data_IF_994374038749
#
_entry.id   IF_994374038749
#
_cell.length_a   1.000
_cell.length_b   1.000
_cell.length_c   1.000
_cell.angle_alpha   90.00
_cell.angle_beta   90.00
_cell.angle_gamma   90.00
#
_symmetry.space_group_name_H-M   'P 1'
#
loop_
_entity.id
_entity.type
_entity.pdbx_description
1 polymer ?
#
# COMPACT_ATOMS: atom_id res chain seq x y z
N UNK A 1 8.64 -10.15 -11.30
CA UNK A 1 9.48 -11.46 -10.57
C UNK A 1 8.52 -11.38 -8.71
N UNK A 2 7.91 -12.58 -7.93
CA UNK A 2 7.16 -12.06 -6.91
C UNK A 2 7.99 -12.03 -6.19
N UNK A 3 8.45 -10.14 -5.13
CA UNK A 3 8.92 -10.38 -4.43
C UNK A 3 8.43 -11.01 -2.97
N UNK A 4 9.23 -11.99 -2.09
CA UNK A 4 8.45 -12.28 -0.73
C UNK A 4 8.30 -11.08 0.01
N UNK A 5 7.40 -11.81 0.62
CA UNK A 5 7.19 -10.57 2.30
C UNK A 5 7.93 -11.88 3.05
N UNK A 6 7.15 -12.71 3.29
CA UNK A 6 7.76 -14.15 3.99
C UNK A 6 7.93 -15.34 3.47
N UNK A 7 8.59 -16.35 4.12
CA UNK A 7 9.29 -17.42 3.80
C UNK A 7 10.17 -17.66 2.71
N UNK A 8 11.33 -16.30 2.34
CA UNK A 8 12.18 -16.42 1.76
C UNK A 8 13.40 -16.20 2.53
N UNK A 9 14.61 -17.21 2.59
CA UNK A 9 15.57 -16.22 3.50
C UNK A 9 16.77 -15.61 3.20
N UNK A 10 16.99 -16.15 2.19
CA UNK A 10 17.60 -14.46 0.98
C UNK A 10 17.45 -13.26 0.94
N UNK A 11 16.22 -13.02 1.38
CA UNK A 11 15.74 -11.74 1.06
C UNK A 11 14.04 -11.26 1.12
N UNK A 12 13.45 -10.09 1.86
CA UNK A 12 11.79 -9.87 1.73
C UNK A 12 11.65 -8.29 1.75
N UNK A 13 10.68 -8.19 1.33
CA UNK A 13 9.92 -6.73 1.59
C UNK A 13 9.82 -5.87 2.88
N UNK A 14 9.93 -6.83 4.20
CA UNK A 14 9.07 -6.29 5.15
C UNK A 14 10.17 -4.86 5.53
N UNK A 15 11.18 -4.55 5.17
CA UNK A 15 11.95 -3.13 5.22
C UNK A 15 10.43 -1.97 4.79
N UNK A 16 10.21 -2.34 3.80
CA UNK A 16 8.92 -1.13 2.94
C UNK A 16 8.20 -1.31 3.66
N UNK A 17 7.83 -2.27 4.34
CA UNK A 17 6.45 -2.28 5.41
C UNK A 17 6.87 -1.55 6.64
N UNK A 18 8.23 -1.44 7.13
CA UNK A 18 8.53 -0.71 8.27
C UNK A 18 8.77 0.84 7.69
N UNK A 19 9.26 1.10 6.63
CA UNK A 19 9.37 2.36 6.57
C UNK A 19 7.88 3.05 6.00
N UNK A 20 7.07 2.30 5.63
CA UNK A 20 5.50 3.09 5.43
C UNK A 20 4.85 3.39 6.97
N UNK A 21 5.48 2.16 7.64
CA UNK A 21 4.92 2.47 9.53
C UNK A 21 5.64 3.68 9.89
N UNK A 22 6.92 3.72 9.50
CA UNK A 22 7.77 4.74 9.82
C UNK A 22 6.96 6.73 9.52
N UNK A 23 6.68 6.38 8.15
CA UNK A 23 5.92 7.53 7.35
C UNK A 23 5.00 7.94 8.24
N UNK A 24 3.50 6.93 8.20
CA UNK A 24 2.44 7.36 8.84
C UNK A 24 2.59 7.80 10.54
N UNK A 25 3.57 7.29 10.96
CA UNK A 25 4.12 7.91 12.79
C UNK A 25 4.40 8.97 12.33
N UNK A 26 5.27 10.01 11.23
CA UNK A 26 5.62 11.34 11.39
C UNK A 26 4.60 11.78 10.81
N UNK A 27 3.48 11.51 9.88
CA UNK A 27 2.40 12.23 9.59
C UNK A 27 1.73 12.70 10.82
N UNK A 28 1.15 11.31 11.63
CA UNK A 28 0.83 11.49 12.77
C UNK A 28 1.39 12.35 13.64
N UNK A 29 2.53 12.29 14.00
CA UNK A 29 3.24 13.62 14.46
C UNK A 29 3.02 14.76 14.21
N UNK A 30 3.33 15.67 12.83
CA UNK A 30 3.17 16.73 12.23
C UNK A 30 1.39 17.01 12.58
N UNK A 31 0.26 15.95 12.34
CA UNK A 31 -0.69 16.18 12.78
C UNK A 31 -1.48 16.91 14.20
N UNK A 32 -0.26 16.34 15.04
CA UNK A 32 -0.49 16.72 16.47
C UNK A 32 0.14 17.57 16.86
N UNK A 33 1.53 18.00 16.20
CA UNK A 33 2.26 19.11 16.72
C UNK A 33 1.61 19.99 15.80
N UNK A 34 1.41 20.20 14.75
CA UNK A 34 1.20 21.31 13.80
C UNK A 34 2.81 21.38 13.07
N UNK A 35 2.36 22.65 11.97
CA UNK A 35 3.74 23.33 11.06
C UNK A 35 3.22 24.43 10.83
N UNK A 36 4.55 24.49 9.94
CA UNK A 36 4.87 25.96 9.67
C UNK A 36 3.22 26.94 8.67
N UNK A 37 2.76 25.49 8.13
CA UNK A 37 1.48 26.27 7.13
C UNK A 37 0.22 25.60 7.75
N UNK A 38 0.37 24.61 8.78
CA UNK A 38 -0.76 23.91 9.13
C UNK A 38 -1.16 24.06 11.01
N UNK A 39 -2.72 24.43 11.40
CA UNK A 39 -2.56 24.22 13.00
C UNK A 39 -2.65 22.53 13.73
N UNK A 40 -1.84 22.55 14.48
CA UNK A 40 -1.91 21.42 14.98
C UNK A 40 -3.11 21.18 15.80
N UNK A 41 -3.20 19.36 15.18
CA UNK A 41 -4.58 18.66 15.75
C UNK A 41 -5.08 18.50 14.32
N UNK A 42 -5.27 19.00 13.01
CA UNK A 42 -5.45 19.11 11.78
C UNK A 42 -5.03 17.68 11.05
N UNK A 43 -6.01 16.67 11.13
CA UNK A 43 -5.82 15.70 10.60
C UNK A 43 -5.49 15.92 8.60
N UNK A 44 -4.61 15.11 8.22
CA UNK A 44 -4.98 15.49 6.49
C UNK A 44 -6.31 14.67 5.95
N UNK A 45 -6.73 14.97 4.92
CA UNK A 45 -7.87 14.24 4.41
C UNK A 45 -7.58 13.05 3.42
N UNK A 46 -6.83 12.91 2.57
CA UNK A 46 -5.79 11.82 2.27
C UNK A 46 -4.20 11.79 3.12
N UNK A 47 -3.99 10.19 2.63
CA UNK A 47 -2.39 9.84 2.51
C UNK A 47 -2.28 9.05 1.58
N UNK A 48 -0.84 9.45 1.06
CA UNK A 48 -0.20 8.53 0.11
C UNK A 48 0.82 8.42 -0.19
N UNK A 49 1.44 6.96 -0.30
CA UNK A 49 2.83 6.66 -0.49
C UNK A 49 2.64 6.35 -1.92
N UNK A 50 4.12 6.77 -2.11
CA UNK A 50 4.94 6.40 -3.66
C UNK A 50 6.02 5.60 -3.95
N UNK A 51 6.50 4.77 -4.49
CA UNK A 51 7.95 5.02 -4.40
C UNK A 51 8.70 6.24 -5.27
N UNK A 52 9.91 6.37 -5.37
CA UNK A 52 10.44 6.99 -5.33
C UNK A 52 11.17 7.43 -6.66
N UNK A 53 11.83 5.79 -7.37
CA UNK A 53 11.80 5.12 -8.52
C UNK A 53 10.93 5.52 -9.71
N UNK A 54 9.94 5.64 -9.47
CA UNK A 54 8.58 5.79 -10.55
C UNK A 54 8.79 7.54 -10.71
N UNK A 55 8.89 7.77 -12.45
CA UNK A 55 8.79 8.90 -13.13
C UNK A 55 7.12 8.75 -13.72
N UNK A 56 6.37 10.21 -13.10
CA UNK A 56 5.16 10.10 -13.38
C UNK A 56 5.31 10.74 -15.01
N UNK A 57 4.68 9.81 -15.79
CA UNK A 57 4.18 9.99 -17.49
C UNK A 57 3.19 10.81 -17.62
N UNK A 58 2.22 11.13 -16.91
CA UNK A 58 1.26 12.43 -16.86
C UNK A 58 0.69 12.85 -15.69
N UNK A 59 0.33 13.73 -14.96
CA UNK A 59 -0.34 14.47 -14.12
C UNK A 59 -0.67 13.44 -12.89
N UNK A 60 -0.69 13.76 -11.63
CA UNK A 60 -1.88 12.42 -10.73
C UNK A 60 -3.08 12.90 -10.92
N UNK A 61 -4.32 11.97 -11.10
CA UNK A 61 -5.62 12.29 -11.45
C UNK A 61 -6.38 13.28 -10.07
N UNK A 62 -6.91 14.29 -10.66
CA UNK A 62 -7.42 15.17 -9.33
C UNK A 62 -8.46 14.41 -8.14
N UNK A 63 -7.58 15.38 -6.76
CA UNK A 63 -8.44 14.29 -5.83
C UNK A 63 -9.88 14.09 -5.70
N UNK A 64 -10.58 14.95 -6.46
CA UNK A 64 -12.40 14.96 -6.30
C UNK A 64 -12.80 13.73 -6.71
N UNK A 65 -12.02 13.14 -7.93
CA UNK A 65 -12.60 12.23 -8.28
C UNK A 65 -12.21 10.57 -8.17
N UNK A 66 -11.46 11.31 -7.44
CA UNK A 66 -10.89 9.72 -6.50
C UNK A 66 -11.82 10.08 -4.79
N UNK A 67 -12.98 8.61 -5.37
CA UNK A 67 -14.02 8.76 -3.77
C UNK A 67 -12.81 8.13 -2.97
N UNK A 68 -12.96 8.95 -1.30
CA UNK A 68 -12.58 8.51 -0.53
C UNK A 68 -13.16 7.46 0.55
N UNK A 69 -14.02 7.24 -0.09
CA UNK A 69 -14.23 5.36 0.08
C UNK A 69 -13.66 4.07 0.31
N UNK A 70 -12.74 4.56 -0.93
CA UNK A 70 -11.65 3.52 -1.48
C UNK A 70 -10.56 4.12 -1.07
N UNK A 71 -9.67 2.68 -1.20
CA UNK A 71 -7.81 2.61 -1.22
C UNK A 71 -7.82 2.56 -2.84
N UNK A 72 -7.19 3.71 -3.13
CA UNK A 72 -6.66 3.55 -4.88
C UNK A 72 -5.47 3.07 -4.83
N UNK A 73 -5.10 1.82 -5.70
CA UNK A 73 -4.12 1.24 -6.30
C UNK A 73 -4.04 1.52 -7.48
N UNK A 74 -2.66 1.63 -8.38
CA UNK A 74 -2.56 1.33 -9.91
C UNK A 74 -3.16 -0.52 -10.16
N UNK A 75 -3.68 -0.39 -11.30
CA UNK A 75 -3.59 -1.97 -11.69
C UNK A 75 -2.62 -2.52 -12.62
N UNK A 76 -2.02 -3.43 -12.53
CA UNK A 76 -1.23 -4.23 -13.29
C UNK A 76 0.33 -4.26 -12.31
N UNK A 77 0.67 -5.61 -12.61
CA UNK A 77 1.82 -6.58 -12.28
C UNK A 77 1.80 -7.28 -10.76
N UNK A 78 0.06 -7.18 -10.71
CA UNK A 78 -0.04 -7.94 -9.29
C UNK A 78 -0.13 -8.98 -8.45
N UNK A 79 0.13 -9.87 -9.58
CA UNK A 79 1.15 -11.65 -9.45
C UNK A 79 -0.37 -12.29 -8.60
N UNK A 80 -1.38 -11.67 -8.84
CA UNK A 80 -3.22 -12.05 -8.18
C UNK A 80 -3.01 -11.14 -6.82
N UNK A 81 -2.42 -10.51 -6.01
CA UNK A 81 -2.18 -9.81 -5.07
C UNK A 81 -2.92 -8.20 -5.53
N UNK A 82 -2.47 -7.66 -4.70
CA UNK A 82 -2.48 -6.19 -4.82
C UNK A 82 -0.97 -5.28 -4.17
N UNK A 83 -0.32 -4.75 -5.36
CA UNK A 83 0.91 -3.98 -5.77
C UNK A 83 0.90 -3.09 -4.29
N UNK A 84 2.04 -2.96 -4.37
CA UNK A 84 2.38 -1.33 -2.92
C UNK A 84 2.91 -0.38 -3.50
N UNK A 85 3.48 -0.19 -5.16
CA UNK A 85 3.61 0.75 -5.52
C UNK A 85 3.11 2.24 -5.29
N UNK A 86 2.09 2.17 -5.20
CA UNK A 86 1.74 3.46 -5.02
C UNK A 86 0.24 3.66 -4.55
N UNK A 87 -0.21 3.94 -3.41
CA UNK A 87 -1.59 4.15 -2.64
C UNK A 87 -1.76 5.13 -2.16
N UNK A 88 -2.92 5.34 -2.59
CA UNK A 88 -4.20 7.04 -2.24
C UNK A 88 -4.69 6.10 -0.78
N UNK A 89 -4.78 6.54 0.04
CA UNK A 89 -6.16 6.07 0.85
C UNK A 89 -6.66 7.35 1.73
N UNK A 90 -7.84 7.35 2.23
CA UNK A 90 -8.69 7.80 2.96
C UNK A 90 -7.99 8.56 4.25
N UNK A 91 -7.99 9.15 5.26
CA UNK A 91 -7.06 9.31 5.97
C UNK A 91 -7.73 8.13 7.21
N UNK A 92 -9.24 8.37 7.19
CA UNK A 92 -9.65 7.07 8.35
C UNK A 92 -9.01 5.45 8.12
N UNK A 93 -8.80 4.99 6.51
CA UNK A 93 -8.05 4.05 6.49
C UNK A 93 -6.32 3.87 6.41
N UNK A 94 -5.84 5.25 6.19
CA UNK A 94 -4.43 4.99 6.40
C UNK A 94 -3.85 4.38 7.38
N UNK A 95 -4.28 4.16 8.66
CA UNK A 95 -3.43 3.54 9.55
C UNK A 95 -3.65 1.94 9.24
N UNK A 96 -4.75 1.69 8.88
CA UNK A 96 -4.83 0.04 8.49
C UNK A 96 -4.38 -0.28 7.22
N UNK A 97 -3.81 0.60 6.58
CA UNK A 97 -2.85 0.32 5.28
C UNK A 97 -1.64 0.51 5.82
N UNK A 98 -0.97 1.81 5.90
CA UNK A 98 0.52 1.73 6.36
C UNK A 98 1.05 1.24 7.70
N UNK A 99 0.57 0.31 8.33
CA UNK A 99 0.66 0.04 9.77
C UNK A 99 0.47 -1.09 9.63
N UNK A 100 1.14 -1.77 7.63
CA UNK A 100 1.57 -3.96 8.20
C UNK A 100 2.78 -4.05 9.32
N UNK A 101 3.75 -3.23 9.11
CA UNK A 101 4.77 -3.88 9.95
C UNK A 101 4.22 -4.13 11.49
N UNK A 102 3.57 -2.86 12.01
CA UNK A 102 3.07 -3.07 12.96
C UNK A 102 2.16 -4.21 13.35
N UNK A 103 1.04 -5.07 12.82
CA UNK A 103 0.36 -6.01 12.92
C UNK A 103 1.22 -6.67 12.82
N UNK A 104 2.33 -7.02 11.76
CA UNK A 104 3.27 -8.06 11.78
C UNK A 104 4.34 -8.49 13.04
N UNK A 105 4.46 -7.50 13.70
CA UNK A 105 5.44 -7.57 14.95
C UNK A 105 4.41 -7.64 16.07
N UNK A 106 3.36 -7.25 16.27
CA UNK A 106 2.37 -7.40 17.45
C UNK A 106 1.85 -8.56 17.10
N UNK A 107 1.70 -9.78 16.74
CA UNK A 107 1.55 -11.04 15.89
C UNK A 107 -0.07 -11.26 15.79
N UNK A 108 -0.46 -9.89 14.85
CA UNK A 108 -1.96 -10.04 14.43
C UNK A 108 -2.42 -10.70 13.43
N UNK A 109 -1.51 -11.07 12.82
CA UNK A 109 -1.28 -11.98 11.74
C UNK A 109 -1.52 -13.23 11.75
N UNK A 110 -1.54 -14.05 13.17
CA UNK A 110 -1.55 -16.05 13.30
C UNK A 110 -2.54 -15.96 12.82
N UNK A 111 -3.60 -15.04 12.78
CA UNK A 111 -5.03 -15.72 12.89
C UNK A 111 -5.55 -15.85 10.88
N UNK A 112 -4.68 -14.98 9.94
CA UNK A 112 -4.40 -14.77 8.77
C UNK A 112 -3.54 -15.57 7.82
N UNK A 113 -2.36 -15.98 8.41
CA UNK A 113 -1.00 -16.59 7.85
C UNK A 113 -1.05 -18.39 8.06
N UNK A 114 -1.48 -18.18 9.58
CA UNK A 114 -0.99 -19.63 10.61
C UNK A 114 -1.97 -20.07 10.96
N UNK A 115 -3.51 -20.19 11.08
CA UNK A 115 -4.76 -20.93 10.94
C UNK A 115 -4.66 -22.36 10.73
N UNK A 116 -3.97 -23.08 10.05
CA UNK A 116 -3.79 -24.34 10.20
C UNK A 116 -2.92 -25.05 10.71
N UNK A 117 -2.96 -25.51 11.45
CA UNK A 117 -1.80 -26.81 12.58
C UNK A 117 -0.66 -27.30 11.74
N UNK A 118 -0.12 -26.89 10.50
CA UNK A 118 1.01 -27.02 9.97
C UNK A 118 1.65 -25.99 9.68
N UNK A 119 2.74 -25.78 10.17
CA UNK A 119 3.47 -24.87 9.65
C UNK A 119 4.35 -25.32 8.97
N UNK A 120 4.17 -25.21 7.44
CA UNK A 120 4.81 -25.29 6.09
C UNK A 120 5.53 -23.89 5.94
N UNK A 121 6.73 -23.53 5.97
CA UNK A 121 7.46 -22.08 5.05
C UNK A 121 6.88 -21.85 4.24
N UNK A 122 5.54 -21.56 3.98
CA UNK A 122 4.66 -20.83 3.11
C UNK A 122 5.17 -19.31 2.51
N UNK A 123 5.78 -19.40 1.50
CA UNK A 123 6.23 -18.54 0.71
C UNK A 123 4.99 -17.19 0.09
N UNK A 124 4.71 -16.44 1.09
CA UNK A 124 3.89 -15.50 0.58
C UNK A 124 4.48 -14.11 0.12
N UNK A 125 4.34 -13.86 -0.82
CA UNK A 125 4.80 -12.57 -1.80
C UNK A 125 3.86 -11.30 -1.35
N UNK A 126 4.36 -10.25 -1.18
CA UNK A 126 4.11 -9.06 -1.00
C UNK A 126 2.75 -8.42 -1.49
N UNK A 127 2.26 -8.81 -2.81
CA UNK A 127 1.16 -8.93 -3.56
C UNK A 127 -0.07 -9.44 -2.69
N UNK A 128 0.61 -10.76 -2.11
CA UNK A 128 -0.30 -11.52 -1.59
C UNK A 128 -0.83 -11.16 -0.34
N UNK A 129 0.32 -10.51 0.50
CA UNK A 129 0.57 -10.24 1.70
C UNK A 129 -0.17 -8.84 1.90
N UNK A 130 -0.40 -8.22 0.98
CA UNK A 130 -1.19 -6.87 0.94
C UNK A 130 -2.74 -6.95 0.59
N UNK A 131 -3.19 -8.24 -0.24
CA UNK A 131 -4.39 -8.49 -0.34
C UNK A 131 -5.39 -9.05 0.57
N UNK A 132 -4.33 -9.80 1.59
CA UNK A 132 -4.66 -10.66 2.58
C UNK A 132 -5.15 -9.41 4.00
N UNK A 133 -4.23 -8.71 3.71
CA UNK A 133 -3.94 -7.88 4.90
C UNK A 133 -5.57 -7.10 4.78
N UNK A 134 -5.39 -6.55 3.35
CA UNK A 134 -6.31 -5.39 2.86
C UNK A 134 -8.27 -5.91 3.21
N UNK A 135 -8.25 -6.74 3.43
CA UNK A 135 -9.18 -7.93 3.34
C UNK A 135 -9.63 -8.41 5.05
N UNK A 136 -8.55 -8.83 5.83
CA UNK A 136 -9.18 -8.54 7.35
C UNK A 136 -9.27 -7.02 7.73
N UNK A 137 -8.12 -5.98 7.06
CA UNK A 137 -9.24 -4.69 7.74
C UNK A 137 -10.51 -4.01 7.08
N UNK A 138 -10.89 -4.93 6.29
CA UNK A 138 -12.25 -4.64 5.39
C UNK A 138 -12.11 -3.54 4.66
N UNK A 139 -11.05 -3.40 4.08
CA UNK A 139 -11.10 -1.79 3.31
C UNK A 139 -10.91 -2.37 1.79
N UNK A 140 -11.99 -1.28 1.66
CA UNK A 140 -13.06 -1.68 -0.14
C UNK A 140 -11.50 -1.06 -1.18
N UNK A 141 -10.77 -1.75 -1.88
CA UNK A 141 -10.30 -1.44 -2.93
C UNK A 141 -10.61 -1.20 -4.48
N UNK A 142 -10.31 0.01 -5.00
CA UNK A 142 -10.67 0.60 -6.47
C UNK A 142 -9.12 0.69 -7.34
N UNK A 143 -9.19 -0.29 -8.22
CA UNK A 143 -8.06 -0.30 -9.36
C UNK A 143 -8.53 0.86 -9.96
N UNK A 144 -7.88 1.72 -10.49
CA UNK A 144 -7.81 2.32 -11.92
C UNK A 144 -7.37 1.63 -13.16
N UNK A 145 -7.84 1.31 -13.75
CA UNK A 145 -7.49 0.79 -15.17
C UNK A 145 -7.20 1.92 -15.55
N UNK A 146 -5.58 2.08 -16.55
CA UNK A 146 -5.40 2.58 -17.42
C UNK A 146 -5.32 2.63 -18.76
N UNK A 147 -7.26 2.76 -19.18
CA UNK A 147 -7.85 3.13 -20.54
C UNK A 147 -7.68 4.14 -20.87
N UNK A 148 -6.31 4.31 -21.86
CA UNK A 148 -5.72 5.54 -23.11
C UNK A 148 -5.21 6.69 -22.04
N UNK A 149 -4.93 6.50 -20.71
CA UNK A 149 -3.99 7.25 -20.03
C UNK A 149 -3.33 6.85 -19.10
N UNK A 150 -2.06 6.33 -19.77
CA UNK A 150 -1.23 5.41 -19.10
C UNK A 150 -0.33 6.71 -17.78
N UNK A 151 -0.77 6.42 -16.44
CA UNK A 151 -0.89 7.48 -15.20
C UNK A 151 0.89 7.13 -14.85
N UNK A 152 0.75 5.65 -15.12
CA UNK A 152 2.20 5.05 -14.36
C UNK A 152 3.27 4.22 -14.78
N UNK A 153 4.35 4.91 -14.87
CA UNK A 153 5.20 5.23 -14.98
C UNK A 153 6.44 4.24 -16.01
N UNK A 154 7.25 4.11 -16.15
CA UNK A 154 8.13 3.70 -17.16
C UNK A 154 8.45 2.05 -16.95
N UNK A 155 7.48 1.21 -16.41
CA UNK A 155 7.54 0.07 -15.75
C UNK A 155 6.68 -0.75 -17.05
N UNK A 156 7.87 -1.58 -17.56
CA UNK A 156 7.40 -2.09 -19.24
C UNK A 156 6.09 -3.26 -19.44
N UNK A 157 5.83 -3.77 -18.20
CA UNK A 157 4.37 -4.75 -18.29
C UNK A 157 2.87 -3.56 -18.18
N UNK A 158 3.16 -2.63 -16.79
CA UNK A 158 2.08 -1.40 -17.10
C UNK A 158 2.01 -0.07 -18.13
N UNK A 159 2.76 -0.38 -18.64
CA UNK A 159 2.35 0.49 -20.03
C UNK A 159 1.59 -0.30 -21.10
N UNK A 160 2.34 -1.85 -20.98
CA UNK A 160 1.60 -3.32 -21.80
C UNK A 160 -0.22 -3.01 -21.55
N UNK A 161 -0.17 -2.83 -20.17
CA UNK A 161 -1.95 -2.92 -20.17
C UNK A 161 -2.72 -1.35 -20.46
N UNK A 162 -2.08 -0.56 -20.64
CA UNK A 162 -2.16 1.10 -21.23
C UNK A 162 -2.41 1.24 -22.52
N UNK A 163 -1.98 0.37 -23.23
CA UNK A 163 -2.29 0.17 -24.68
C UNK A 163 -2.54 -0.84 -25.39
#
# INVERSE_FOLDING_TARGET
MMSPALGNPNGNTLQEFHYQSRCIEMINAHEASGGPRRPARTPYERVMFTRLEFEWLASHPPLHLLDPKYLWVPTGEDNTGVNDRHWLASRRDAEGVFRRWDALVEGKFHGIFFATSQVRPVFVSSETFNKLHLQYRKLGTKEVRTGNLGWFCNDAEMLATAL
#
